data_IF_904077749581
#
_entry.id   IF_904077749581
#
_cell.length_a   1.000
_cell.length_b   1.000
_cell.length_c   1.000
_cell.angle_alpha   90.00
_cell.angle_beta   90.00
_cell.angle_gamma   90.00
#
_symmetry.space_group_name_H-M   'P 1'
#
loop_
_entity.id
_entity.type
_entity.pdbx_description
1 polymer ?
#
# COMPACT_ATOMS: atom_id res chain seq x y z
N UNK A 1 11.99 23.85 -7.51
CA UNK A 1 10.80 22.61 -8.24
C UNK A 1 11.92 21.86 -7.72
N UNK A 2 11.83 20.94 -6.45
CA UNK A 2 11.71 19.76 -5.84
C UNK A 2 10.99 18.77 -5.97
N UNK A 3 10.78 18.79 -7.60
CA UNK A 3 10.48 16.89 -7.24
C UNK A 3 10.34 15.89 -6.61
N UNK A 4 9.61 15.80 -5.91
CA UNK A 4 10.00 14.41 -5.06
C UNK A 4 9.75 13.29 -6.33
N UNK A 5 10.79 12.13 -5.98
CA UNK A 5 10.97 11.17 -6.41
C UNK A 5 10.39 10.14 -6.21
N UNK A 6 9.45 10.24 -6.24
CA UNK A 6 8.27 9.40 -6.19
C UNK A 6 8.90 7.70 -6.78
N UNK A 7 9.23 6.97 -6.71
CA UNK A 7 9.71 5.84 -7.66
C UNK A 7 9.71 4.34 -6.83
N UNK A 8 8.54 3.96 -6.90
CA UNK A 8 7.80 2.51 -5.95
C UNK A 8 8.95 1.52 -6.86
N UNK A 9 10.32 1.31 -6.63
CA UNK A 9 11.03 0.73 -6.71
C UNK A 9 10.95 -0.92 -6.83
N UNK A 10 9.69 -1.25 -6.15
CA UNK A 10 9.36 -2.53 -5.41
C UNK A 10 8.54 -3.43 -6.35
N UNK A 11 8.41 -3.29 -7.77
CA UNK A 11 7.48 -3.57 -8.75
C UNK A 11 6.97 -5.01 -8.52
N UNK A 12 8.52 -5.89 -8.12
CA UNK A 12 8.35 -7.58 -8.35
C UNK A 12 8.33 -8.19 -6.76
N UNK A 13 8.56 -7.21 -5.92
CA UNK A 13 8.52 -8.06 -4.49
C UNK A 13 7.53 -8.57 -4.25
N UNK A 14 7.18 -9.23 -2.86
CA UNK A 14 6.46 -9.13 -1.92
C UNK A 14 5.79 -8.11 -1.33
N UNK A 15 4.97 -6.87 -1.45
CA UNK A 15 4.94 -5.51 -1.12
C UNK A 15 4.28 -5.21 -1.16
N UNK A 16 4.10 -4.00 -0.67
CA UNK A 16 3.06 -3.03 -0.96
C UNK A 16 3.31 -2.32 -2.10
N UNK A 17 2.57 -1.66 -3.42
CA UNK A 17 2.46 -1.14 -4.76
C UNK A 17 1.56 -0.09 -4.63
N UNK A 18 2.06 0.72 -5.95
CA UNK A 18 1.53 1.76 -5.94
C UNK A 18 -0.32 1.67 -5.63
N UNK A 19 -0.73 3.26 -5.00
CA UNK A 19 -1.65 3.50 -4.86
C UNK A 19 -2.47 3.81 -6.02
N UNK A 20 -3.81 2.91 -6.57
CA UNK A 20 -4.38 3.68 -7.84
C UNK A 20 -5.27 4.49 -7.24
N UNK A 21 -5.28 5.80 -7.56
CA UNK A 21 -6.16 6.73 -7.59
C UNK A 21 -7.58 7.01 -9.15
N UNK A 22 -8.51 7.67 -8.47
CA UNK A 22 -8.96 8.43 -9.68
C UNK A 22 -8.56 10.05 -9.82
N UNK A 23 -9.15 11.18 -10.32
CA UNK A 23 -8.72 12.28 -10.48
C UNK A 23 -9.50 13.24 -9.36
N UNK A 24 -10.06 12.18 -8.28
CA UNK A 24 -10.46 13.17 -6.75
C UNK A 24 -11.54 14.54 -7.82
N UNK A 25 -11.87 15.02 -6.21
CA UNK A 25 -12.74 16.67 -6.15
C UNK A 25 -11.93 17.49 -7.09
N UNK A 26 -10.64 17.24 -7.21
CA UNK A 26 -9.57 18.50 -8.29
C UNK A 26 -9.82 18.78 -9.38
N UNK A 27 -9.83 17.46 -9.59
CA UNK A 27 -10.53 17.38 -11.38
C UNK A 27 -12.29 16.76 -11.84
N UNK A 28 -12.67 16.17 -11.14
CA UNK A 28 -14.10 15.23 -11.21
C UNK A 28 -14.96 16.23 -10.57
N UNK A 29 -15.62 16.37 -11.71
CA UNK A 29 -17.31 16.75 -11.00
C UNK A 29 -18.26 16.55 -10.25
N UNK A 30 -17.54 14.70 -9.44
CA UNK A 30 -18.31 14.29 -9.04
C UNK A 30 -17.65 14.00 -7.58
N UNK A 31 -16.31 14.22 -8.17
CA UNK A 31 -15.50 13.90 -6.54
C UNK A 31 -16.18 14.62 -5.55
N UNK A 32 -16.27 13.91 -4.31
CA UNK A 32 -16.58 14.34 -3.21
C UNK A 32 -15.16 14.30 -2.05
N UNK A 33 -14.49 14.28 -2.25
CA UNK A 33 -13.00 13.67 -1.40
C UNK A 33 -11.70 13.89 -2.71
N UNK A 34 -10.69 14.37 -1.90
CA UNK A 34 -9.34 14.12 -2.79
C UNK A 34 -8.58 12.91 -2.85
N UNK A 35 -8.92 12.00 -3.38
CA UNK A 35 -8.24 10.69 -3.85
C UNK A 35 -6.99 11.15 -4.48
N UNK A 36 -6.46 12.14 -4.84
CA UNK A 36 -5.30 12.00 -5.52
C UNK A 36 -4.51 12.09 -4.38
N UNK A 37 -4.11 13.70 -3.25
CA UNK A 37 -3.96 13.99 -2.03
C UNK A 37 -3.33 12.98 -1.54
N UNK A 38 -5.08 12.19 -0.80
CA UNK A 38 -5.17 10.76 0.08
C UNK A 38 -4.12 9.64 -0.31
N UNK A 39 -3.93 9.48 -1.73
CA UNK A 39 -3.28 8.35 -2.64
C UNK A 39 -1.75 8.32 -2.29
N UNK A 40 -1.55 9.66 -2.58
CA UNK A 40 -0.05 10.11 -2.18
C UNK A 40 0.48 10.11 -1.19
N UNK A 41 -0.32 10.40 -0.15
CA UNK A 41 -0.42 10.22 1.23
C UNK A 41 0.21 8.64 1.56
N UNK A 42 -0.57 7.96 1.22
CA UNK A 42 -0.50 6.11 1.73
C UNK A 42 0.52 5.61 1.36
N UNK A 43 1.01 6.52 -0.34
CA UNK A 43 2.14 5.65 -1.05
C UNK A 43 3.62 6.42 -0.45
N UNK A 44 3.19 7.37 0.08
CA UNK A 44 4.73 8.21 0.52
C UNK A 44 5.10 7.16 1.77
N UNK A 45 3.48 7.24 2.59
CA UNK A 45 4.35 6.44 3.83
C UNK A 45 4.34 4.68 4.04
N UNK A 46 3.96 4.41 3.06
CA UNK A 46 3.92 2.87 3.12
C UNK A 46 4.34 2.17 1.89
N UNK A 47 5.57 3.01 0.83
CA UNK A 47 6.01 2.22 0.01
C UNK A 47 7.18 1.94 0.89
N UNK A 48 7.98 0.55 -0.19
CA UNK A 48 8.50 -0.67 0.56
C UNK A 48 8.57 -1.56 1.43
N UNK A 49 7.14 -1.08 2.08
CA UNK A 49 6.61 -2.17 2.92
C UNK A 49 6.61 -3.48 2.67
N UNK A 50 7.64 -4.43 3.39
CA UNK A 50 7.36 -6.13 3.01
C UNK A 50 5.99 -7.04 3.33
N UNK A 51 5.34 -7.76 2.80
CA UNK A 51 4.16 -8.25 3.47
C UNK A 51 4.38 -9.36 3.00
N UNK A 52 3.16 -10.33 3.58
CA UNK A 52 3.68 -12.00 3.73
C UNK A 52 3.22 -12.02 1.76
N UNK A 53 2.64 -11.64 0.89
CA UNK A 53 2.27 -11.16 -0.57
C UNK A 53 2.45 -9.97 -1.23
N UNK A 54 2.60 -9.64 -2.52
CA UNK A 54 2.36 -8.95 -2.98
C UNK A 54 0.47 -7.67 -2.63
N UNK A 55 0.94 -6.61 -2.22
CA UNK A 55 -0.73 -5.91 -1.80
C UNK A 55 -1.03 -4.73 -2.92
N UNK A 56 -2.07 -4.92 -3.26
CA UNK A 56 -2.87 -3.81 -3.84
C UNK A 56 -3.54 -2.67 -3.04
N UNK A 57 -3.22 -1.56 -3.77
CA UNK A 57 -3.96 -0.44 -3.45
C UNK A 57 -4.70 0.34 -4.09
N UNK A 58 -6.13 0.99 -3.29
CA UNK A 58 -6.73 2.48 -3.96
C UNK A 58 -7.51 3.62 -3.53
N UNK A 59 -7.66 4.34 -4.24
CA UNK A 59 -8.10 5.39 -3.60
C UNK A 59 -9.01 6.11 -4.61
N UNK A 60 -10.49 6.26 -4.44
CA UNK A 60 -11.37 6.80 -5.21
C UNK A 60 -12.26 8.06 -4.52
N UNK A 61 -12.54 9.43 -4.93
CA UNK A 61 -13.23 10.49 -4.88
C UNK A 61 -14.52 9.86 -4.67
N UNK A 62 -14.98 9.12 -4.66
CA UNK A 62 -16.79 8.88 -5.15
C UNK A 62 -16.95 7.33 -4.81
N UNK A 63 -18.52 7.15 -4.79
CA UNK A 63 -18.68 6.05 -4.75
C UNK A 63 -18.82 5.47 -6.06
N UNK A 64 -18.43 6.64 -7.39
CA UNK A 64 -18.38 5.51 -8.68
C UNK A 64 -17.18 4.95 -9.01
N UNK A 65 -16.56 4.50 -7.93
CA UNK A 65 -15.48 3.71 -7.66
C UNK A 65 -14.62 3.51 -9.43
N UNK A 66 -13.51 4.61 -9.71
CA UNK A 66 -13.18 4.55 -11.12
C UNK A 66 -11.61 4.12 -10.75
N UNK A 67 -11.01 4.11 -9.24
CA UNK A 67 -9.99 2.97 -9.00
C UNK A 67 -10.03 1.70 -9.19
N UNK A 68 -11.58 1.51 -8.98
CA UNK A 68 -11.67 -0.07 -8.43
C UNK A 68 -10.95 -0.15 -7.30
N UNK A 69 -11.72 0.64 -6.01
CA UNK A 69 -11.11 0.16 -4.64
C UNK A 69 -11.75 -1.18 -4.20
N UNK A 70 -13.09 -1.14 -4.37
CA UNK A 70 -14.02 -2.30 -3.90
C UNK A 70 -13.31 -3.47 -4.03
N UNK A 71 -12.10 -3.65 -4.65
CA UNK A 71 -11.50 -5.11 -5.48
C UNK A 71 -9.70 -5.00 -5.23
N UNK A 72 -9.39 -4.15 -4.62
CA UNK A 72 -8.14 -4.18 -4.12
C UNK A 72 -7.93 -5.09 -2.95
N UNK A 73 -6.80 -5.12 -2.34
CA UNK A 73 -6.38 -5.95 -1.48
C UNK A 73 -6.85 -4.52 -0.04
N UNK A 74 -6.76 -3.75 -0.25
CA UNK A 74 -7.05 -2.48 0.48
C UNK A 74 -8.02 -1.21 -0.48
N UNK A 75 -8.90 -0.76 -0.35
CA UNK A 75 -9.56 0.51 -1.22
C UNK A 75 -9.55 1.16 -0.17
N UNK A 76 -10.17 2.43 -0.59
CA UNK A 76 -10.72 3.46 0.16
C UNK A 76 -11.58 4.69 -0.90
N UNK A 77 -12.68 4.63 -0.28
CA UNK A 77 -13.54 5.45 -1.17
C UNK A 77 -14.04 6.30 -0.59
N UNK A 78 -14.26 7.71 -1.18
CA UNK A 78 -14.57 9.07 -0.35
C UNK A 78 -16.94 8.59 -0.39
N UNK A 79 -17.17 9.24 0.28
CA UNK A 79 -18.60 9.74 0.10
C UNK A 79 -18.57 11.05 1.17
N UNK A 80 -20.13 11.10 0.84
CA UNK A 80 -20.47 12.21 1.62
C UNK A 80 -20.26 12.83 2.68
N UNK A 81 -19.93 14.06 3.01
CA UNK A 81 -19.66 14.47 4.68
C UNK A 81 -18.16 14.75 4.61
N UNK A 82 -17.49 14.59 4.04
CA UNK A 82 -15.98 13.99 4.33
C UNK A 82 -15.60 13.08 4.82
N UNK A 83 -16.46 11.76 4.61
CA UNK A 83 -16.00 10.57 5.23
C UNK A 83 -15.71 9.38 4.27
N UNK A 84 -15.09 8.64 4.44
CA UNK A 84 -14.06 7.69 3.69
C UNK A 84 -14.98 6.29 4.63
N UNK A 85 -15.04 5.38 3.08
CA UNK A 85 -15.36 3.88 3.60
C UNK A 85 -14.10 3.17 3.42
N UNK A 86 -13.89 2.80 4.04
CA UNK A 86 -12.20 1.89 3.84
C UNK A 86 -12.71 0.05 3.87
N UNK A 87 -12.18 -0.40 2.76
CA UNK A 87 -12.53 -2.19 2.48
C UNK A 87 -11.17 -2.54 2.49
N UNK A 88 -10.78 -3.95 2.73
CA UNK A 88 -10.45 -4.80 2.51
C UNK A 88 -10.69 -6.25 2.28
N UNK A 89 -9.35 -7.13 1.27
CA UNK A 89 -9.49 -8.56 0.99
C UNK A 89 -10.25 -8.29 -0.15
N UNK A 90 -10.36 -7.57 -1.17
CA UNK A 90 -10.34 -7.74 -2.39
C UNK A 90 -9.98 -8.14 -3.55
N UNK A 91 -10.22 -8.41 -4.42
CA UNK A 91 -9.22 -9.41 -5.54
C UNK A 91 -9.83 -9.07 -6.88
N UNK A 92 -9.12 -8.66 -8.22
CA UNK A 92 -9.32 -8.92 -9.29
C UNK A 92 -8.61 -9.87 -10.14
N UNK A 93 -8.37 -10.66 -9.82
CA UNK A 93 -7.46 -11.45 -10.26
C UNK A 93 -7.61 -12.86 -11.22
N UNK A 94 -7.05 -14.09 -11.01
CA UNK A 94 -7.62 -15.19 -11.10
C UNK A 94 -8.86 -15.40 -10.23
N UNK A 95 -8.49 -15.25 -8.75
CA UNK A 95 -10.00 -14.78 -7.56
C UNK A 95 -10.51 -13.37 -8.19
N UNK A 96 -11.96 -13.43 -8.24
CA UNK A 96 -12.94 -11.85 -8.27
C UNK A 96 -13.39 -12.41 -6.68
N UNK A 97 -13.20 -11.23 -5.94
CA UNK A 97 -13.98 -11.17 -4.75
C UNK A 97 -14.25 -9.15 -4.35
N UNK A 98 -15.57 -8.69 -3.77
CA UNK A 98 -15.13 -7.60 -3.15
C UNK A 98 -14.95 -7.85 -2.28
N UNK A 99 -14.04 -6.84 -1.62
CA UNK A 99 -13.47 -6.24 -0.33
C UNK A 99 -14.48 -6.06 0.40
N UNK A 100 -14.15 -6.30 2.05
CA UNK A 100 -15.56 -6.38 2.85
C UNK A 100 -15.00 -4.95 3.47
N UNK A 101 -16.08 -4.19 4.04
CA UNK A 101 -16.07 -2.74 4.50
C UNK A 101 -15.59 -3.22 5.94
N UNK A 102 -14.52 -2.52 6.23
CA UNK A 102 -13.56 -2.52 7.38
C UNK A 102 -14.11 -1.23 8.43
N UNK A 103 -14.31 0.07 7.93
CA UNK A 103 -14.77 1.11 8.78
C UNK A 103 -14.85 2.05 7.35
N UNK A 104 -16.27 3.11 8.22
CA UNK A 104 -16.59 4.26 7.83
C UNK A 104 -15.57 5.25 8.48
N UNK A 105 -15.05 5.97 8.26
CA UNK A 105 -14.05 7.15 9.12
C UNK A 105 -14.17 8.81 8.45
N UNK A 106 -14.05 9.51 9.59
CA UNK A 106 -14.44 11.01 9.19
C UNK A 106 -13.18 11.63 8.70
N UNK A 107 -12.41 11.00 8.02
CA UNK A 107 -11.03 12.09 7.99
C UNK A 107 -9.99 10.89 6.98
N UNK A 108 -9.22 12.20 6.39
CA UNK A 108 -7.98 11.73 5.31
C UNK A 108 -6.73 10.62 6.67
N UNK A 109 -6.64 11.49 8.00
CA UNK A 109 -5.85 11.01 8.51
C UNK A 109 -6.05 9.96 9.39
N UNK A 110 -7.50 9.41 9.69
CA UNK A 110 -8.14 8.22 10.10
C UNK A 110 -7.57 7.13 9.28
N UNK A 111 -8.11 7.30 7.82
CA UNK A 111 -7.55 6.34 6.51
C UNK A 111 -5.97 6.15 7.16
N UNK A 112 -5.26 6.93 6.85
CA UNK A 112 -3.84 6.67 6.88
C UNK A 112 -3.42 5.63 8.31
N UNK A 113 -4.30 6.32 9.10
CA UNK A 113 -4.11 5.49 10.30
C UNK A 113 -4.82 3.84 10.76
N UNK A 114 -5.40 3.81 10.24
CA UNK A 114 -6.54 2.47 9.76
C UNK A 114 -5.73 1.39 8.70
N UNK A 115 -5.09 2.35 8.00
CA UNK A 115 -4.28 1.52 6.95
C UNK A 115 -2.91 0.72 7.55
N UNK A 116 -2.60 1.58 8.20
CA UNK A 116 -0.94 1.08 8.98
C UNK A 116 -1.48 0.25 9.87
N UNK A 117 -2.85 0.54 10.35
CA UNK A 117 -3.16 -1.15 11.40
C UNK A 117 -3.28 -2.34 10.82
N UNK A 118 -4.16 -2.02 9.75
CA UNK A 118 -4.60 -3.09 8.90
C UNK A 118 -3.29 -4.04 8.29
N UNK A 119 -2.57 -2.85 7.30
CA UNK A 119 -1.33 -3.33 7.16
C UNK A 119 -0.30 -4.45 8.14
N UNK A 120 -0.08 -3.64 9.15
CA UNK A 120 0.72 -4.44 10.29
C UNK A 120 -0.01 -5.60 10.72
N UNK A 121 -1.06 -5.71 11.14
CA UNK A 121 -2.09 -7.03 11.64
C UNK A 121 -2.24 -8.18 10.26
N UNK A 122 -2.04 -7.91 8.92
CA UNK A 122 -1.92 -8.40 7.83
C UNK A 122 -0.79 -9.19 8.28
N UNK A 123 0.46 -8.16 8.30
CA UNK A 123 2.23 -8.65 8.13
C UNK A 123 2.33 -10.12 9.19
N UNK A 124 1.44 -10.04 10.52
CA UNK A 124 1.85 -10.51 11.61
C UNK A 124 0.87 -11.55 11.59
N UNK A 125 -0.45 -11.34 11.02
CA UNK A 125 -1.39 -12.88 11.37
C UNK A 125 -1.52 -13.37 9.84
N UNK A 126 -1.24 -13.24 8.78
CA UNK A 126 -1.38 -14.21 7.82
C UNK A 126 0.09 -15.09 7.19
N UNK A 127 -0.48 -16.56 6.55
CA UNK A 127 0.59 -17.19 6.26
C UNK A 127 1.00 -16.76 5.10
N UNK A 128 2.14 -17.20 5.11
CA UNK A 128 3.60 -17.03 3.93
C UNK A 128 2.84 -17.50 2.67
N UNK A 129 2.54 -16.01 1.37
CA UNK A 129 2.17 -16.32 0.29
C UNK A 129 0.44 -16.14 1.00
N UNK A 130 -0.05 -15.88 1.68
CA UNK A 130 -1.10 -15.62 1.90
C UNK A 130 -2.10 -14.25 1.14
N UNK A 131 -3.21 -14.64 -0.06
CA UNK A 131 -3.03 -12.72 0.02
C UNK A 131 -3.97 -12.56 0.82
N UNK A 132 -4.31 -11.22 0.94
CA UNK A 132 -5.94 -10.69 1.77
C UNK A 132 -7.19 -11.25 1.34
N UNK A 133 -7.51 -11.68 0.04
CA UNK A 133 -8.89 -12.14 -0.15
C UNK A 133 -8.96 -13.87 0.39
N UNK A 134 -8.33 -14.34 0.60
CA UNK A 134 -8.09 -15.58 1.71
C UNK A 134 -7.62 -15.09 3.08
N UNK A 135 -7.19 -14.51 3.60
CA UNK A 135 -6.69 -14.06 5.06
C UNK A 135 -7.77 -13.14 5.06
N UNK A 136 -8.29 -12.60 4.95
CA UNK A 136 -9.62 -11.91 5.61
C UNK A 136 -10.98 -12.76 5.86
N UNK A 137 -11.37 -13.85 4.57
CA UNK A 137 -12.45 -14.82 5.02
C UNK A 137 -11.97 -15.55 5.99
N UNK A 138 -10.65 -15.60 6.02
CA UNK A 138 -10.18 -16.98 7.04
C UNK A 138 -9.97 -16.25 8.24
N UNK A 139 -9.94 -15.01 8.93
CA UNK A 139 -9.50 -14.34 10.27
C UNK A 139 -10.82 -13.97 10.56
N UNK A 140 -11.99 -13.52 9.55
CA UNK A 140 -13.76 -12.81 9.51
C UNK A 140 -13.50 -11.32 9.67
N UNK A 141 -14.25 -10.83 9.12
CA UNK A 141 -14.21 -9.16 9.14
C UNK A 141 -14.95 -8.84 10.41
N UNK A 142 -15.76 -9.06 10.91
CA UNK A 142 -16.09 -9.07 12.75
C UNK A 142 -14.83 -9.11 13.47
N UNK A 143 -13.92 -10.37 13.37
CA UNK A 143 -12.99 -9.98 14.24
C UNK A 143 -12.12 -9.23 14.05
N UNK A 144 -11.61 -8.36 12.37
CA UNK A 144 -10.97 -7.36 12.31
C UNK A 144 -11.66 -6.31 12.69
N UNK A 145 -12.83 -6.55 12.95
CA UNK A 145 -13.37 -4.75 13.36
C UNK A 145 -13.27 -4.88 14.57
N UNK A 146 -13.57 -6.02 15.10
CA UNK A 146 -13.50 -5.83 17.09
C UNK A 146 -11.98 -5.71 17.39
N UNK A 147 -10.53 -6.14 17.02
CA UNK A 147 -9.58 -5.94 17.36
C UNK A 147 -8.87 -4.78 16.96
N UNK A 148 -9.28 -3.90 15.55
CA UNK A 148 -8.78 -2.51 15.00
C UNK A 148 -9.32 -1.23 15.14
N UNK A 149 -11.12 -1.63 15.54
CA UNK A 149 -11.94 -0.60 15.45
C UNK A 149 -12.66 -0.57 16.96
N UNK A 150 -13.16 -1.61 17.18
CA UNK A 150 -14.28 -1.25 18.22
C UNK A 150 -14.08 -1.93 19.34
N UNK A 151 -13.56 -2.89 19.73
CA UNK A 151 -12.77 -3.66 21.34
C UNK A 151 -11.46 -4.06 21.35
N UNK A 152 -11.07 -2.70 20.39
CA UNK A 152 -9.64 -2.54 19.96
C UNK A 152 -8.35 -2.10 21.51
N UNK A 153 -8.10 -2.99 22.07
CA UNK A 153 -6.81 -2.86 23.28
C UNK A 153 -6.57 -1.76 22.91
N UNK A 154 -5.85 -0.43 23.47
CA UNK A 154 -5.06 0.60 23.25
C UNK A 154 -3.52 0.35 23.13
N UNK A 155 -3.10 -0.68 24.12
CA UNK A 155 -1.93 -0.93 24.11
C UNK A 155 -1.40 -1.66 23.05
N UNK A 156 -2.23 -2.57 22.30
CA UNK A 156 -1.97 -3.37 21.03
C UNK A 156 -2.11 -2.77 19.94
N UNK A 157 -3.07 -1.75 20.06
CA UNK A 157 -3.06 -0.70 18.89
C UNK A 157 -1.94 0.24 18.69
N UNK A 158 -1.02 0.67 19.74
CA UNK A 158 -0.14 1.68 19.99
C UNK A 158 0.88 0.76 19.32
N UNK A 159 1.52 -0.63 20.07
CA UNK A 159 1.99 -1.41 19.39
C UNK A 159 2.25 -2.02 18.49
N UNK A 160 0.94 -1.81 16.88
CA UNK A 160 0.78 -1.90 15.84
C UNK A 160 1.38 -0.72 15.31
N UNK A 161 0.95 0.27 15.89
CA UNK A 161 1.63 1.76 15.25
C UNK A 161 3.34 1.82 15.12
N UNK A 162 3.51 1.36 16.55
CA UNK A 162 4.86 1.18 16.83
C UNK A 162 5.63 0.32 15.75
N UNK A 163 5.49 -0.86 15.79
CA UNK A 163 5.98 -1.31 14.85
C UNK A 163 5.57 -1.12 13.27
N UNK A 164 4.66 -0.81 12.70
CA UNK A 164 4.57 0.13 11.81
C UNK A 164 5.47 1.09 11.35
N UNK A 165 5.60 1.95 12.14
CA UNK A 165 6.53 3.06 12.11
C UNK A 165 8.18 2.71 12.52
N UNK A 166 8.31 1.85 12.77
CA UNK A 166 9.90 1.24 12.13
C UNK A 166 10.31 0.65 11.37
N UNK A 167 9.43 0.04 10.55
CA UNK A 167 8.85 0.00 9.39
C UNK A 167 8.65 0.87 7.81
N UNK A 168 8.60 2.08 8.28
CA UNK A 168 8.21 3.27 7.76
C UNK A 168 9.26 3.43 7.40
N UNK A 169 10.45 4.68 9.22
CA UNK A 169 11.40 4.52 9.16
C UNK A 169 12.59 4.16 8.16
N UNK A 170 12.35 2.92 8.46
CA UNK A 170 13.79 2.05 7.45
C UNK A 170 13.47 1.70 5.93
N UNK A 171 12.51 2.86 5.31
CA UNK A 171 12.39 2.94 3.80
C UNK A 171 13.96 3.08 3.48
N UNK A 172 13.91 2.88 2.30
CA UNK A 172 15.12 3.54 1.59
C UNK A 172 14.66 3.57 0.23
N UNK A 173 14.81 4.27 -0.56
CA UNK A 173 14.86 4.34 -2.42
C UNK A 173 15.38 3.73 -2.84
N UNK A 174 15.31 2.45 -3.76
CA UNK A 174 16.22 1.85 -3.98
C UNK A 174 16.91 2.41 -5.76
N UNK A 175 16.22 3.04 -6.13
CA UNK A 175 16.67 4.00 -7.11
C UNK A 175 17.59 4.84 -6.60
N UNK A 176 18.02 5.43 -5.46
CA UNK A 176 19.60 5.63 -5.09
C UNK A 176 20.83 5.10 -5.02
N UNK A 177 20.51 3.42 -5.11
CA UNK A 177 20.91 2.64 -5.22
C UNK A 177 22.54 2.68 -5.88
N UNK A 178 21.78 2.73 -7.64
CA UNK A 178 22.96 3.12 -8.48
C UNK A 178 24.18 4.14 -8.03
N UNK A 179 23.76 5.00 -7.76
CA UNK A 179 24.59 6.28 -7.05
C UNK A 179 25.09 6.00 -5.35
N UNK A 180 24.25 5.42 -4.21
CA UNK A 180 24.73 5.23 -3.22
C UNK A 180 24.34 3.70 -2.86
N UNK A 181 25.39 2.53 -3.29
CA UNK A 181 25.32 1.41 -3.02
C UNK A 181 24.87 1.39 -1.44
N UNK A 182 24.13 0.10 -0.97
CA UNK A 182 23.84 0.01 0.50
C UNK A 182 25.00 -0.99 0.87
N UNK A 183 25.70 -1.54 0.12
CA UNK A 183 26.97 -2.28 0.18
C UNK A 183 27.87 -1.83 -0.29
N UNK A 184 29.38 -1.87 -0.21
CA UNK A 184 30.38 -1.66 -0.77
C UNK A 184 30.93 -2.81 -1.82
N UNK A 185 30.01 -4.10 -1.63
CA UNK A 185 29.89 -4.96 -2.88
C UNK A 185 28.80 -4.89 -3.60
N UNK A 186 27.73 -4.35 -3.42
CA UNK A 186 26.68 -4.15 -4.35
C UNK A 186 26.37 -4.63 -5.74
N UNK A 187 27.49 -3.71 -6.70
CA UNK A 187 27.64 -3.40 -7.70
C UNK A 187 28.75 -3.95 -8.58
N UNK A 188 29.41 -4.53 -7.46
CA UNK A 188 30.91 -5.03 -7.84
C UNK A 188 31.04 -6.22 -8.38
N UNK A 189 31.47 -5.83 -9.88
CA UNK A 189 31.43 -7.29 -10.70
C UNK A 189 32.08 -8.68 -10.23
N UNK A 190 31.43 -10.36 -10.50
CA UNK A 190 32.00 -10.98 -9.78
C UNK A 190 33.23 -11.52 -10.72
N UNK A 191 33.66 -11.05 -12.18
CA UNK A 191 34.89 -11.36 -12.88
C UNK A 191 35.15 -9.60 -13.28
N UNK A 192 36.83 -9.61 -13.51
CA UNK A 192 36.97 -8.39 -14.26
C UNK A 192 36.29 -8.71 -14.98
N UNK A 193 35.62 -7.73 -15.92
CA UNK A 193 34.89 -6.95 -17.02
C UNK A 193 36.08 -6.66 -18.09
N UNK A 194 36.45 -8.16 -19.05
CA UNK A 194 37.47 -7.66 -20.24
C UNK A 194 36.00 -7.19 -21.21
N UNK A 195 36.88 -6.02 -21.68
CA UNK A 195 36.31 -5.81 -23.08
C UNK A 195 36.23 -6.42 -23.99
N UNK A 196 34.73 -6.75 -24.58
CA UNK A 196 34.29 -7.27 -25.15
C UNK A 196 34.62 -6.86 -26.36
N UNK A 197 35.44 -8.28 -27.53
CA UNK A 197 36.03 -7.94 -29.01
C UNK A 197 34.87 -6.78 -30.04
N UNK A 198 35.18 -5.32 -29.86
CA UNK A 198 34.43 -4.68 -31.08
C UNK A 198 34.38 -5.40 -32.38
N UNK A 199 33.34 -6.13 -32.04
CA UNK A 199 32.50 -6.68 -34.01
C UNK A 199 32.68 -5.51 -34.92
N UNK A 200 33.27 -5.12 -35.76
CA UNK A 200 33.26 -3.94 -36.78
C UNK A 200 31.95 -4.03 -37.20
N UNK A 201 31.27 -2.90 -37.11
CA UNK A 201 30.23 -2.08 -37.56
C UNK A 201 30.22 -1.91 -38.96
N UNK A 202 29.71 -2.68 -39.65
CA UNK A 202 29.56 -2.59 -41.06
C UNK A 202 29.18 -0.99 -41.15
#
# INVERSE_FOLDING_TARGET
MGGSRHAVGLRYGKSFRTVKTCVGSDFCRYGVGDSTALGIAIEERYQGLASPAKMKLAVTGCPRNCAEALCKDLGVVAVDGGRWEVYVGGAAGAHIRKGDLLATVDSADEVITLTGRFLQYYRESANWLERTYKWVPRVGIEHLRAVLIDDADDAFLAGLDARMQKSVDAYWDPWRDGAEPRTPGQFRSSLPLLPLPRVPVR
#
